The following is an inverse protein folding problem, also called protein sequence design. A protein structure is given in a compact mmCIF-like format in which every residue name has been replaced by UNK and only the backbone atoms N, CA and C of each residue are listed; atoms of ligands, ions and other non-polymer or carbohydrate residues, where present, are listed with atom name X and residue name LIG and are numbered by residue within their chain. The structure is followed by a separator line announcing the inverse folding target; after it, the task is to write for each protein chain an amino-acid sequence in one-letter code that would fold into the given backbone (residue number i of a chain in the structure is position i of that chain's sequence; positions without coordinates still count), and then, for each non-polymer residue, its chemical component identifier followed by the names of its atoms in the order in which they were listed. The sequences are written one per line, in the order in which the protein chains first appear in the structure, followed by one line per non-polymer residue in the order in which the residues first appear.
data_IF_158137602576
#
_entry.id   IF_158137602576
#
_cell.length_a   1.000
_cell.length_b   1.000
_cell.length_c   1.000
_cell.angle_alpha   90.00
_cell.angle_beta   90.00
_cell.angle_gamma   90.00
#
_symmetry.space_group_name_H-M   'P 1'
#
loop_
_entity.id
_entity.type
_entity.pdbx_description
1 polymer ?
#
# COMPACT_ATOMS: atom_id res chain seq x y z
N UNK A 1 -5.90 4.96 9.84
CA UNK A 1 -7.47 4.22 10.74
C UNK A 1 -8.03 3.61 10.34
N UNK A 2 -8.15 2.81 9.57
CA UNK A 2 -9.01 2.54 8.82
C UNK A 2 -8.56 0.87 8.35
N UNK A 3 -7.56 0.84 8.82
CA UNK A 3 -7.11 -0.65 7.81
C UNK A 3 -7.51 -2.18 8.93
N UNK A 4 -6.76 -1.98 10.25
CA UNK A 4 -7.39 -2.52 11.28
C UNK A 4 -8.80 -2.73 11.44
N UNK A 5 -9.98 -1.69 11.03
CA UNK A 5 -11.24 -2.23 11.08
C UNK A 5 -11.89 -3.40 10.08
N UNK A 6 -11.32 -3.08 8.70
CA UNK A 6 -11.70 -3.94 7.57
C UNK A 6 -10.82 -5.27 7.36
N UNK A 7 -9.63 -4.95 8.09
CA UNK A 7 -9.03 -6.53 8.08
C UNK A 7 -9.80 -7.71 9.03
N UNK A 8 -10.19 -6.95 10.22
CA UNK A 8 -10.73 -7.84 11.29
C UNK A 8 -12.27 -7.74 11.12
N UNK A 9 -12.71 -7.17 10.26
CA UNK A 9 -14.08 -7.64 9.67
C UNK A 9 -14.38 -8.81 8.51
N UNK A 10 -13.30 -8.38 7.48
CA UNK A 10 -13.05 -9.64 6.66
C UNK A 10 -12.69 -10.86 7.21
N UNK A 11 -12.03 -11.36 8.44
CA UNK A 11 -11.80 -12.20 9.36
C UNK A 11 -12.78 -12.67 9.89
N UNK A 12 -13.86 -11.80 10.56
CA UNK A 12 -14.86 -12.37 11.20
C UNK A 12 -15.77 -13.26 10.35
N UNK A 13 -15.68 -12.52 9.00
CA UNK A 13 -16.90 -13.02 7.95
C UNK A 13 -16.67 -14.38 7.33
N UNK A 14 -15.23 -14.74 7.57
CA UNK A 14 -14.49 -15.75 6.74
C UNK A 14 -14.67 -16.71 8.07
N UNK A 15 -15.86 -17.17 8.56
CA UNK A 15 -15.70 -17.88 10.22
C UNK A 15 -14.96 -19.73 9.47
N UNK A 16 -14.25 -19.73 8.55
CA UNK A 16 -13.59 -20.59 8.34
C UNK A 16 -12.38 -20.51 6.94
N UNK A 17 -11.41 -20.55 7.37
CA UNK A 17 -9.90 -20.36 6.92
C UNK A 17 -9.32 -21.58 7.38
N UNK A 18 -9.66 -22.90 6.19
CA UNK A 18 -8.72 -24.02 6.69
C UNK A 18 -7.52 -24.34 6.93
N UNK A 19 -6.54 -23.00 6.26
CA UNK A 19 -5.42 -23.36 6.06
C UNK A 19 -4.78 -21.87 5.89
N UNK A 20 -3.69 -21.81 5.73
CA UNK A 20 -2.98 -20.59 6.23
C UNK A 20 -2.53 -19.90 4.72
N UNK A 21 -2.60 -21.19 3.72
CA UNK A 21 -2.16 -20.30 2.85
C UNK A 21 -3.46 -19.94 1.97
N UNK A 22 -4.75 -20.40 2.60
CA UNK A 22 -6.16 -19.50 1.51
C UNK A 22 -6.09 -18.41 2.48
N UNK A 23 -5.26 -17.73 3.46
CA UNK A 23 -5.39 -15.99 4.16
C UNK A 23 -4.45 -15.65 3.21
N UNK A 24 -3.08 -16.19 2.88
CA UNK A 24 -2.12 -15.29 2.29
C UNK A 24 -2.82 -15.23 0.96
N UNK A 25 -3.40 -15.93 0.42
CA UNK A 25 -4.44 -15.67 -1.00
C UNK A 25 -5.55 -14.34 -1.26
N UNK A 26 -6.10 -14.92 0.27
CA UNK A 26 -6.69 -13.65 0.63
C UNK A 26 -6.10 -12.43 0.47
N UNK A 27 -5.36 -12.01 1.27
CA UNK A 27 -4.63 -11.24 1.54
C UNK A 27 -3.64 -10.35 -0.10
N UNK A 28 -2.96 -11.53 -1.13
CA UNK A 28 -2.59 -11.09 -2.06
C UNK A 28 -3.43 -10.93 -2.95
N UNK A 29 -4.97 -11.34 -2.95
CA UNK A 29 -6.04 -10.47 -3.80
C UNK A 29 -6.62 -9.28 -3.28
N UNK A 30 -6.48 -8.82 -1.79
CA UNK A 30 -6.91 -7.88 -1.53
C UNK A 30 -5.79 -6.83 -1.97
N UNK A 31 -4.31 -6.83 -2.22
CA UNK A 31 -3.50 -6.21 -2.22
C UNK A 31 -3.17 -5.69 -3.77
N UNK A 32 -3.76 -6.98 -4.49
CA UNK A 32 -3.99 -6.82 -6.01
C UNK A 32 -5.41 -5.80 -6.38
N UNK A 33 -5.94 -5.73 -5.69
CA UNK A 33 -7.01 -5.35 -6.22
C UNK A 33 -6.96 -3.58 -5.67
N UNK A 34 -6.70 -3.69 -4.31
CA UNK A 34 -6.08 -2.01 -4.30
C UNK A 34 -4.54 -1.69 -4.54
N UNK A 35 -3.96 -2.28 -5.40
CA UNK A 35 -3.18 -1.80 -6.28
C UNK A 35 -3.73 -1.57 -7.96
N UNK A 36 -4.44 -1.90 -8.27
CA UNK A 36 -5.74 -1.40 -9.23
C UNK A 36 -6.19 -0.54 -9.08
N UNK A 37 -6.61 0.33 -7.91
CA UNK A 37 -6.95 1.67 -7.36
C UNK A 37 -6.10 2.61 -7.17
N UNK A 38 -4.80 2.23 -6.73
CA UNK A 38 -4.03 3.08 -6.96
C UNK A 38 -2.65 3.59 -7.83
N UNK A 39 -4.02 3.65 -9.35
CA UNK A 39 -3.25 4.53 -10.43
C UNK A 39 -3.36 5.98 -10.82
N UNK A 40 -4.19 6.44 -9.40
CA UNK A 40 -4.59 7.92 -9.34
C UNK A 40 -2.90 8.44 -9.27
N UNK A 41 -1.77 8.88 -10.07
CA UNK A 41 -0.83 9.81 -10.10
C UNK A 41 -0.92 10.58 -8.55
N UNK A 42 -0.27 10.63 -7.84
CA UNK A 42 0.39 10.87 -6.13
C UNK A 42 0.16 12.34 -6.45
N UNK A 43 -0.59 13.37 -6.36
CA UNK A 43 -0.75 14.84 -6.56
C UNK A 43 0.11 15.24 -5.60
N UNK A 44 0.75 16.77 -6.61
CA UNK A 44 1.84 17.14 -6.35
C UNK A 44 3.65 16.22 -5.88
N UNK A 45 3.27 15.32 -6.02
CA UNK A 45 4.55 14.07 -6.29
C UNK A 45 5.86 15.31 -6.57
N UNK A 46 5.79 16.40 -7.17
CA UNK A 46 6.98 16.59 -7.67
C UNK A 46 7.33 17.79 -6.71
N UNK A 47 6.58 18.10 -6.15
CA UNK A 47 7.19 19.19 -4.81
C UNK A 47 7.62 18.01 -3.29
N UNK A 48 6.78 17.09 -3.39
CA UNK A 48 7.15 15.89 -2.51
C UNK A 48 8.65 15.72 -2.61
N UNK A 49 9.05 15.46 -3.82
CA UNK A 49 10.50 15.08 -4.32
C UNK A 49 11.27 15.87 -3.85
N UNK A 50 11.09 17.43 -4.24
CA UNK A 50 11.95 18.47 -3.73
C UNK A 50 11.90 18.49 -1.96
N UNK A 51 11.14 18.07 -1.37
CA UNK A 51 11.19 18.17 0.12
C UNK A 51 11.62 17.17 0.62
N UNK A 52 11.54 15.66 -0.45
CA UNK A 52 12.57 14.88 0.29
C UNK A 52 14.13 15.11 -0.42
N UNK A 53 14.53 15.64 -1.36
CA UNK A 53 15.97 16.26 -1.65
C UNK A 53 16.25 16.83 -0.73
N UNK A 54 16.03 17.66 -0.30
CA UNK A 54 16.31 18.64 0.80
C UNK A 54 16.71 17.64 2.24
N UNK A 55 15.61 17.04 2.26
CA UNK A 55 15.72 16.22 3.62
C UNK A 55 17.17 14.87 3.55
N UNK A 56 16.71 14.18 2.14
CA UNK A 56 17.45 13.02 2.10
C UNK A 56 18.91 13.19 0.87
N UNK A 57 19.35 14.28 0.27
CA UNK A 57 20.22 14.99 -0.56
C UNK A 57 21.30 14.08 -0.77
N UNK A 58 21.69 13.15 0.42
CA UNK A 58 22.95 12.39 0.08
C UNK A 58 22.13 11.06 -0.66
N UNK A 59 20.79 10.55 -0.68
CA UNK A 59 20.52 9.59 -1.10
C UNK A 59 19.60 9.51 -2.13
N UNK A 60 18.67 10.64 -2.05
CA UNK A 60 17.81 10.46 -3.29
C UNK A 60 18.20 12.76 -4.40
N UNK A 61 18.94 12.29 -5.41
CA UNK A 61 19.62 13.17 -5.93
C UNK A 61 18.09 13.31 -7.04
N UNK A 62 18.07 14.05 -7.65
CA UNK A 62 16.82 14.71 -7.85
C UNK A 62 17.03 14.94 -9.83
N UNK A 63 17.99 15.45 -9.70
CA UNK A 63 19.18 15.21 -11.16
C UNK A 63 19.61 14.33 -11.98
N UNK A 64 19.11 12.97 -11.49
CA UNK A 64 18.96 11.92 -11.89
C UNK A 64 17.68 11.21 -12.35
N UNK A 65 16.52 11.83 -13.00
CA UNK A 65 15.25 11.43 -13.16
C UNK A 65 15.00 12.41 -14.67
#
# INVERSE_FOLDING_TARGET
MVLGRTLKKNYQESGFVPTDEAAIKLLYLALNNMSKKWTMPIQDWGKAMNQFSIIFGDRLKFDSF
#
